data_IF_084406815832
#
_entry.id   IF_084406815832
#
_cell.length_a   1.000
_cell.length_b   1.000
_cell.length_c   1.000
_cell.angle_alpha   90.00
_cell.angle_beta   90.00
_cell.angle_gamma   90.00
#
_symmetry.space_group_name_H-M   'P 1'
#
loop_
_entity.id
_entity.type
_entity.pdbx_description
1 polymer ?
#
# COMPACT_ATOMS: atom_id res chain seq x y z
N UNK A 1 -10.99 23.00 30.37
CA UNK A 1 -11.99 21.92 29.77
C UNK A 1 -10.96 21.51 28.19
N UNK A 2 -10.76 20.34 28.43
CA UNK A 2 -9.52 19.85 27.39
C UNK A 2 -10.67 19.48 26.17
N UNK A 3 -11.06 19.91 25.01
CA UNK A 3 -11.29 19.57 24.35
C UNK A 3 -10.81 17.89 23.28
N UNK A 4 -10.55 17.12 24.26
CA UNK A 4 -9.98 15.86 23.45
C UNK A 4 -10.62 15.65 21.76
N UNK A 5 -10.43 15.42 20.87
CA UNK A 5 -10.70 15.56 19.87
C UNK A 5 -10.70 13.53 19.64
N UNK A 6 -11.78 13.77 19.76
CA UNK A 6 -12.37 12.24 19.87
C UNK A 6 -13.51 12.19 18.56
N UNK A 7 -12.23 10.85 17.50
CA UNK A 7 -12.86 10.47 16.82
C UNK A 7 -14.56 10.27 16.30
N UNK A 8 -15.18 11.15 15.37
CA UNK A 8 -16.12 11.25 15.00
C UNK A 8 -17.23 9.57 14.85
N UNK A 9 -18.05 9.13 15.57
CA UNK A 9 -18.79 8.22 15.29
C UNK A 9 -19.48 8.11 13.77
N UNK A 10 -18.81 8.24 13.19
CA UNK A 10 -19.00 7.32 12.01
C UNK A 10 -18.58 7.05 11.15
N UNK A 11 -17.34 6.37 11.82
CA UNK A 11 -15.98 5.76 11.34
C UNK A 11 -16.32 4.55 10.35
N UNK A 12 -15.69 5.02 9.07
CA UNK A 12 -15.86 4.88 8.41
C UNK A 12 -14.55 3.54 8.50
N UNK A 13 -14.61 2.56 8.73
CA UNK A 13 -13.65 1.57 8.79
C UNK A 13 -12.66 1.43 7.76
N UNK A 14 -11.49 2.17 7.92
CA UNK A 14 -10.34 1.63 7.55
C UNK A 14 -10.25 0.77 7.87
N UNK A 15 -10.55 -0.66 6.59
CA UNK A 15 -9.29 -1.82 6.29
C UNK A 15 -8.68 -2.25 7.17
N UNK A 16 -9.17 -3.50 7.21
CA UNK A 16 -7.50 -4.43 7.80
C UNK A 16 -7.68 -4.23 9.47
N UNK A 17 -9.43 -4.72 9.22
CA UNK A 17 -9.67 -4.69 11.31
C UNK A 17 -9.95 -6.23 11.12
N UNK A 18 -8.73 -7.18 10.68
CA UNK A 18 -8.75 -8.07 11.27
C UNK A 18 -8.79 -8.80 12.31
N UNK A 19 -8.26 -9.32 13.49
CA UNK A 19 -7.84 -9.68 14.10
C UNK A 19 -6.70 -10.48 14.37
N UNK A 20 -6.38 -10.40 13.07
CA UNK A 20 -4.83 -10.95 12.41
C UNK A 20 -4.07 -10.63 11.73
N UNK A 21 -3.25 -10.38 11.84
CA UNK A 21 -2.28 -10.03 10.85
C UNK A 21 -1.81 -11.60 9.68
N UNK A 22 -1.61 -10.91 8.44
CA UNK A 22 -1.63 -12.27 7.48
C UNK A 22 -1.26 -11.45 6.22
N UNK A 23 -1.65 -12.74 4.92
CA UNK A 23 -1.41 -11.99 3.10
C UNK A 23 -2.55 -12.22 3.05
N UNK A 24 -4.01 -12.51 3.31
CA UNK A 24 -5.47 -12.31 2.70
C UNK A 24 -5.85 -10.60 2.46
N UNK A 25 -6.48 -10.69 1.15
CA UNK A 25 -6.87 -9.51 0.59
C UNK A 25 -7.37 -8.20 1.74
N UNK A 26 -8.09 -8.69 2.88
CA UNK A 26 -8.23 -8.14 4.18
C UNK A 26 -7.49 -8.39 5.27
N UNK A 27 -6.34 -8.88 4.70
CA UNK A 27 -4.83 -8.75 6.23
C UNK A 27 -3.98 -7.77 5.50
N UNK A 28 -3.59 -7.34 6.48
CA UNK A 28 -1.80 -6.83 6.20
C UNK A 28 -1.05 -7.33 7.34
N UNK A 29 0.92 -7.57 6.77
CA UNK A 29 1.65 -8.03 7.50
C UNK A 29 3.09 -7.02 7.77
N UNK A 30 3.02 -5.94 9.10
CA UNK A 30 3.79 -5.09 9.29
C UNK A 30 3.63 -4.00 8.50
N UNK A 31 2.65 -3.21 8.46
CA UNK A 31 2.65 -1.74 7.18
C UNK A 31 3.12 -1.28 7.60
N UNK A 32 4.12 -0.20 6.86
CA UNK A 32 4.93 0.70 7.12
C UNK A 32 4.55 2.13 7.21
N UNK A 33 3.87 1.91 5.87
CA UNK A 33 3.14 3.48 5.25
C UNK A 33 1.88 2.99 4.66
N UNK A 34 0.91 4.41 4.29
CA UNK A 34 -0.11 4.76 3.75
C UNK A 34 -0.22 6.02 3.12
N UNK A 35 -0.81 6.33 2.07
CA UNK A 35 -1.13 7.45 1.76
C UNK A 35 -3.12 7.27 0.70
N UNK A 36 -3.66 8.19 0.64
CA UNK A 36 -4.92 8.37 -0.40
C UNK A 36 -4.46 8.99 -1.56
N UNK A 37 -4.91 8.43 -2.65
CA UNK A 37 -5.16 9.01 -4.16
C UNK A 37 -6.56 9.77 -3.90
N UNK A 38 -6.35 11.02 -4.87
CA UNK A 38 -7.40 12.20 -5.04
C UNK A 38 -8.80 11.43 -5.30
N UNK A 39 -9.21 10.20 -5.08
CA UNK A 39 -10.49 9.51 -4.94
C UNK A 39 -10.82 9.46 -3.69
N UNK A 40 -9.78 9.16 -2.22
CA UNK A 40 -9.58 8.68 -1.25
C UNK A 40 -9.97 7.42 -1.04
N UNK A 41 -9.27 6.62 -2.20
CA UNK A 41 -8.83 4.82 -1.99
C UNK A 41 -7.36 5.07 -1.36
N UNK A 42 -7.32 4.69 -0.35
CA UNK A 42 -6.05 4.15 0.32
C UNK A 42 -5.50 3.11 -0.19
N UNK A 43 -3.82 3.45 -0.16
CA UNK A 43 -2.66 2.48 -0.44
C UNK A 43 -1.68 2.16 1.02
N UNK A 44 -1.27 0.99 1.16
CA UNK A 44 -1.05 0.62 2.64
C UNK A 44 0.57 0.31 1.78
N UNK A 45 1.91 0.48 1.98
CA UNK A 45 2.72 -0.63 2.17
C UNK A 45 2.73 -1.55 3.11
N UNK A 46 2.26 -3.00 2.39
CA UNK A 46 2.24 -3.86 3.25
C UNK A 46 3.55 -4.81 3.34
N UNK A 47 4.56 -4.18 4.28
CA UNK A 47 6.19 -4.33 4.22
C UNK A 47 6.57 -6.12 3.40
N UNK A 48 5.94 -6.81 4.66
CA UNK A 48 6.15 -8.13 5.23
C UNK A 48 5.73 -8.87 4.21
N UNK A 49 4.75 -8.62 3.38
CA UNK A 49 4.17 -9.34 2.68
C UNK A 49 4.53 -8.71 1.16
N UNK A 50 5.43 -7.64 1.30
CA UNK A 50 6.17 -7.26 -0.02
C UNK A 50 5.41 -7.18 -1.29
N UNK A 51 4.28 -6.17 -0.96
CA UNK A 51 3.45 -5.47 -2.00
C UNK A 51 3.10 -4.14 -1.21
N UNK A 52 2.33 -3.54 -2.25
CA UNK A 52 1.24 -2.23 -2.08
C UNK A 52 -0.35 -2.69 -2.37
N UNK A 53 -0.90 -2.59 -1.16
CA UNK A 53 -2.73 -2.98 -1.12
C UNK A 53 -3.37 -2.00 -1.49
N UNK A 54 -4.29 -1.69 -2.37
CA UNK A 54 -4.57 -0.83 -2.33
C UNK A 54 -6.40 -1.14 -1.81
N UNK A 55 -7.16 0.08 -1.69
CA UNK A 55 -8.65 -0.28 -0.76
C UNK A 55 -9.32 1.02 -1.19
N UNK A 56 -10.23 0.57 -1.77
CA UNK A 56 -11.72 1.91 -1.88
C UNK A 56 -11.90 1.76 -0.74
N UNK A 57 -12.82 2.89 -1.12
CA UNK A 57 -13.60 3.97 0.14
C UNK A 57 -14.33 2.79 0.68
N UNK A 58 -14.70 2.63 1.89
CA UNK A 58 -15.71 1.67 2.34
C UNK A 58 -15.49 -0.13 2.10
N UNK A 59 -14.35 0.02 1.50
CA UNK A 59 -13.96 -1.41 1.29
C UNK A 59 -13.24 -2.62 2.30
N UNK A 60 -13.62 -3.38 2.30
CA UNK A 60 -13.37 -4.61 3.34
C UNK A 60 -12.07 -5.69 2.89
N UNK A 61 -11.93 -5.42 1.62
CA UNK A 61 -11.05 -6.21 1.07
C UNK A 61 -9.66 -5.19 0.13
N UNK A 62 -8.77 -5.87 -0.31
CA UNK A 62 -7.45 -4.76 -0.98
C UNK A 62 -7.18 -5.58 -1.85
N UNK A 63 -6.91 -4.84 -3.30
CA UNK A 63 -6.37 -5.24 -4.22
C UNK A 63 -4.66 -5.19 -4.20
N UNK A 64 -3.69 -6.07 -4.60
CA UNK A 64 -2.54 -5.91 -5.15
C UNK A 64 -2.48 -5.40 -6.14
N UNK A 65 -1.73 -4.00 -6.00
CA UNK A 65 -1.42 -3.30 -7.06
C UNK A 65 0.37 -2.96 -7.21
N UNK A 66 0.79 -3.21 -7.30
CA UNK A 66 2.03 -3.28 -6.58
C UNK A 66 2.91 -4.28 -6.04
N UNK A 67 3.94 -5.21 -6.49
CA UNK A 67 4.80 -6.38 -6.18
C UNK A 67 3.73 -8.08 -6.24
N UNK A 68 3.00 -7.91 -7.36
CA UNK A 68 2.10 -8.85 -7.18
C UNK A 68 2.15 -10.71 -6.81
N UNK A 69 3.49 -10.89 -7.10
CA UNK A 69 3.69 -12.70 -6.71
C UNK A 69 4.17 -12.34 -4.89
N UNK A 70 4.02 -11.13 -4.28
CA UNK A 70 4.63 -11.02 -2.96
C UNK A 70 5.77 -11.87 -2.67
N UNK A 71 7.19 -11.63 -3.32
CA UNK A 71 7.86 -12.40 -3.45
C UNK A 71 9.40 -11.61 -3.19
N UNK A 72 10.15 -11.71 -2.23
CA UNK A 72 10.95 -10.89 -2.06
C UNK A 72 12.38 -10.91 -3.27
N UNK A 73 12.28 -9.97 -4.24
CA UNK A 73 13.32 -10.45 -5.46
C UNK A 73 13.46 -9.36 -6.12
N UNK A 74 14.50 -8.96 -7.16
CA UNK A 74 14.76 -7.55 -7.38
C UNK A 74 14.07 -7.20 -8.84
N UNK A 75 12.67 -8.50 -9.08
CA UNK A 75 12.37 -8.51 -10.21
C UNK A 75 11.87 -7.42 -10.49
N UNK A 76 11.20 -6.55 -11.31
CA UNK A 76 10.59 -5.59 -11.89
C UNK A 76 8.99 -5.65 -11.36
N UNK A 77 8.67 -6.64 -11.08
CA UNK A 77 7.01 -7.27 -10.80
C UNK A 77 6.83 -7.23 -9.59
N UNK A 78 7.77 -7.04 -8.56
CA UNK A 78 8.15 -7.86 -7.08
C UNK A 78 8.60 -6.53 -6.54
N UNK A 79 8.84 -6.57 -5.18
CA UNK A 79 8.91 -5.56 -4.11
C UNK A 79 9.93 -6.57 -2.87
N UNK A 80 10.93 -5.96 -2.62
CA UNK A 80 10.92 -6.52 -1.51
C UNK A 80 11.49 -5.59 -0.41
N UNK A 81 10.64 -5.12 0.80
CA UNK A 81 10.32 -4.55 2.02
C UNK A 81 9.99 -3.05 1.89
N UNK A 82 8.45 -3.05 0.47
CA UNK A 82 8.47 -1.50 0.51
C UNK A 82 7.71 -0.76 1.84
N UNK A 83 8.50 0.35 1.70
CA UNK A 83 8.46 1.12 2.96
C UNK A 83 7.65 2.65 2.75
N UNK A 84 8.14 3.37 1.92
CA UNK A 84 7.70 4.81 1.46
C UNK A 84 6.72 4.55 0.00
N UNK A 85 5.13 5.33 0.20
CA UNK A 85 4.49 4.89 -1.13
C UNK A 85 3.97 6.73 -1.10
N UNK A 86 4.27 7.02 -2.58
CA UNK A 86 3.06 8.18 -3.02
C UNK A 86 2.96 7.76 -3.72
N UNK A 87 1.55 8.97 -4.19
CA UNK A 87 0.38 8.13 -5.35
C UNK A 87 0.49 9.75 -6.03
N UNK A 88 0.41 9.61 -7.67
CA UNK A 88 0.36 11.10 -8.13
C UNK A 88 -1.24 11.45 -8.77
N UNK A 89 -1.49 12.64 -9.23
CA UNK A 89 -3.07 12.64 -9.62
C UNK A 89 -3.25 12.07 -11.19
N UNK A 90 -2.25 11.35 -11.40
CA UNK A 90 -2.94 10.47 -12.39
C UNK A 90 -2.71 8.77 -12.26
N UNK A 91 -3.12 8.82 -10.83
CA UNK A 91 -3.18 7.31 -10.36
C UNK A 91 -1.72 6.53 -10.06
N UNK A 92 -0.57 7.10 -10.58
CA UNK A 92 0.97 6.30 -10.50
C UNK A 92 1.46 6.29 -9.53
N UNK A 93 1.90 5.30 -9.14
CA UNK A 93 2.17 4.84 -8.13
C UNK A 93 4.25 5.16 -7.40
N UNK A 94 4.39 5.78 -6.73
CA UNK A 94 5.81 5.69 -6.63
C UNK A 94 6.37 4.53 -5.11
N UNK A 95 7.35 4.05 -5.12
CA UNK A 95 7.40 3.13 -3.76
C UNK A 95 8.97 3.15 -3.63
N UNK A 96 9.25 3.28 -2.30
CA UNK A 96 10.89 3.22 -2.13
C UNK A 96 10.83 1.25 -1.73
N UNK A 97 11.62 1.00 -2.75
CA UNK A 97 11.63 -0.98 -2.54
C UNK A 97 13.06 -1.12 -1.63
N UNK A 98 13.03 -0.62 -0.15
CA UNK A 98 14.01 -0.71 0.80
C UNK A 98 15.33 -1.58 0.52
N UNK A 99 14.74 -2.88 0.56
CA UNK A 99 15.80 -3.66 0.26
C UNK A 99 16.56 -3.83 -1.16
N UNK A 100 16.00 -3.60 -2.03
CA UNK A 100 15.84 -3.12 -3.44
C UNK A 100 17.29 -1.67 -3.72
N UNK A 101 16.92 -1.64 -2.36
CA UNK A 101 17.74 0.09 -2.68
C UNK A 101 17.55 0.57 -3.58
N UNK A 102 16.46 0.78 -4.07
CA UNK A 102 15.58 1.44 -5.49
C UNK A 102 14.27 2.10 -5.08
N UNK A 103 14.52 2.93 -5.95
CA UNK A 103 12.42 3.60 -5.75
C UNK A 103 11.71 3.02 -7.47
N UNK A 104 10.67 2.35 -7.65
CA UNK A 104 9.95 1.86 -8.27
C UNK A 104 8.65 2.54 -8.16
N UNK A 105 8.41 2.99 -9.77
CA UNK A 105 7.11 3.37 -10.44
C UNK A 105 6.16 2.36 -10.90
N UNK A 106 4.83 2.57 -11.01
CA UNK A 106 4.24 1.64 -11.22
C UNK A 106 2.86 2.94 -12.22
N UNK A 107 2.76 3.07 -13.02
CA UNK A 107 2.11 3.79 -13.86
C UNK A 107 0.27 3.01 -13.48
N UNK A 108 -0.90 3.67 -13.35
CA UNK A 108 -2.02 2.81 -12.93
C UNK A 108 -2.28 2.11 -13.96
N UNK A 109 -2.57 0.64 -13.30
CA UNK A 109 -3.23 0.04 -13.76
C UNK A 109 -2.10 -1.31 -14.29
N UNK A 110 -0.50 -0.69 -14.52
CA UNK A 110 0.81 -1.40 -14.84
C UNK A 110 0.64 -3.40 -14.11
N UNK A 111 1.31 -4.04 -14.58
CA UNK A 111 1.00 -5.13 -14.20
C UNK A 111 2.86 -5.28 -13.38
N UNK A 112 3.30 -4.39 -13.76
CA UNK A 112 4.95 -4.58 -13.40
C UNK A 112 5.28 -3.11 -13.36
N UNK A 113 6.48 -2.60 -12.71
CA UNK A 113 6.67 -1.86 -12.02
C UNK A 113 8.42 -1.40 -13.23
N UNK A 114 8.70 -0.12 -13.36
CA UNK A 114 10.23 0.18 -13.72
C UNK A 114 10.66 0.79 -12.51
N UNK A 115 12.26 0.78 -12.82
CA UNK A 115 13.19 1.38 -12.00
C UNK A 115 12.79 3.02 -12.20
N UNK A 116 12.78 4.05 -11.37
CA UNK A 116 12.76 5.60 -11.34
C UNK A 116 13.86 5.84 -10.80
N UNK A 117 14.34 5.14 -10.16
CA UNK A 117 15.93 6.12 -9.15
C UNK A 117 16.58 4.49 -8.41
N UNK A 118 18.12 4.79 -8.53
CA UNK A 118 18.58 3.55 -7.48
C UNK A 118 19.80 3.36 -8.40
#
# INVERSE_FOLDING_TARGET
TSTQLRWNSTSSTIVGITSSSGSASNQLYTPYHLTLDSNGSLYVADSDNHRVQKYLKSASTGTTVAGKNATATTALDNLYYPTGIIVDSSMNIYIADTNNNQVMFWSNGASSGTQRAG
#
